data_IF_209335876654
#
_entry.id   IF_209335876654
#
_cell.length_a   1.000
_cell.length_b   1.000
_cell.length_c   1.000
_cell.angle_alpha   90.00
_cell.angle_beta   90.00
_cell.angle_gamma   90.00
#
_symmetry.space_group_name_H-M   'P 1'
#
loop_
_entity.id
_entity.type
_entity.pdbx_description
1 polymer ?
#
# COMPACT_ATOMS: atom_id res chain seq x y z
N UNK A 1 21.18 3.19 -8.64
CA UNK A 1 19.95 1.85 -7.81
C UNK A 1 20.72 1.20 -7.81
N UNK A 2 20.50 0.55 -6.32
CA UNK A 2 21.16 -0.54 -5.79
C UNK A 2 20.51 -2.27 -6.98
N UNK A 3 21.07 -3.29 -6.23
CA UNK A 3 20.48 -4.67 -7.08
C UNK A 3 19.14 -5.04 -5.77
N UNK A 4 18.96 -4.96 -4.76
CA UNK A 4 18.35 -4.60 -3.81
C UNK A 4 16.90 -3.66 -4.12
N UNK A 5 17.15 -2.31 -4.34
CA UNK A 5 16.62 -1.51 -5.11
C UNK A 5 15.23 -1.64 -6.32
N UNK A 6 16.45 -2.33 -7.12
CA UNK A 6 15.84 -2.81 -8.58
C UNK A 6 15.01 -4.32 -8.26
N UNK A 7 15.25 -5.38 -7.09
CA UNK A 7 13.88 -5.75 -7.09
C UNK A 7 13.11 -5.80 -6.47
N UNK A 8 13.22 -4.60 -5.31
CA UNK A 8 11.70 -4.51 -4.62
C UNK A 8 10.88 -3.33 -5.69
N UNK A 9 11.67 -2.69 -6.70
CA UNK A 9 10.66 -2.01 -7.76
C UNK A 9 10.06 -3.10 -8.34
N UNK A 10 11.06 -3.92 -8.53
CA UNK A 10 10.29 -5.01 -9.94
C UNK A 10 9.05 -5.53 -9.03
N UNK A 11 9.47 -5.91 -7.92
CA UNK A 11 8.71 -6.40 -6.92
C UNK A 11 6.88 -5.98 -6.95
N UNK A 12 7.32 -4.50 -6.82
CA UNK A 12 6.25 -3.47 -6.49
C UNK A 12 5.65 -3.22 -7.87
N UNK A 13 6.20 -3.25 -9.03
CA UNK A 13 5.68 -3.52 -10.07
C UNK A 13 4.81 -4.47 -10.62
N UNK A 14 5.43 -5.65 -10.56
CA UNK A 14 4.38 -7.17 -10.91
C UNK A 14 3.16 -7.06 -9.72
N UNK A 15 3.53 -6.77 -8.62
CA UNK A 15 2.29 -6.99 -7.82
C UNK A 15 1.02 -5.98 -7.79
N UNK A 16 1.39 -4.98 -8.66
CA UNK A 16 0.10 -4.12 -9.01
C UNK A 16 -0.15 -4.16 -10.36
N UNK A 17 0.27 -5.48 -11.00
CA UNK A 17 -0.32 -4.95 -12.49
C UNK A 17 -1.24 -5.29 -12.79
N UNK A 18 -2.38 -5.95 -11.71
CA UNK A 18 -3.89 -6.07 -11.78
C UNK A 18 -4.64 -5.00 -11.59
N UNK A 19 -4.10 -4.27 -11.06
CA UNK A 19 -4.35 -3.24 -10.02
C UNK A 19 -4.80 -1.19 -11.14
N UNK A 20 -4.01 -1.58 -12.27
CA UNK A 20 -3.96 -0.43 -12.95
C UNK A 20 -2.78 0.46 -12.18
N UNK A 21 -1.65 0.12 -11.86
CA UNK A 21 -0.83 1.23 -11.33
C UNK A 21 -0.44 2.23 -12.80
N UNK A 22 -0.61 3.81 -12.54
CA UNK A 22 0.08 4.14 -13.27
C UNK A 22 1.77 5.07 -12.85
N UNK A 23 2.37 4.84 -13.86
CA UNK A 23 4.02 5.14 -13.84
C UNK A 23 4.14 6.39 -14.54
N UNK A 24 5.24 7.24 -14.45
CA UNK A 24 6.13 7.70 -15.08
C UNK A 24 7.19 7.30 -15.56
N UNK A 25 7.62 7.10 -16.85
CA UNK A 25 9.19 6.81 -17.09
C UNK A 25 9.82 7.76 -17.52
N UNK A 26 11.47 7.19 -17.62
CA UNK A 26 12.58 8.56 -17.89
C UNK A 26 12.39 9.85 -19.24
N UNK A 27 11.09 9.55 -19.86
CA UNK A 27 10.80 10.31 -20.99
C UNK A 27 10.04 10.89 -20.25
N UNK A 28 9.31 11.13 -18.83
CA UNK A 28 8.36 12.03 -18.52
C UNK A 28 6.70 11.65 -18.99
N UNK A 29 6.55 10.51 -19.27
CA UNK A 29 5.52 10.10 -20.18
C UNK A 29 4.15 8.97 -18.96
N UNK A 30 3.47 9.98 -18.59
CA UNK A 30 2.55 8.70 -17.55
C UNK A 30 1.60 8.38 -18.46
N UNK A 31 0.94 6.66 -17.55
CA UNK A 31 0.43 5.54 -18.71
C UNK A 31 0.25 4.58 -17.12
N UNK A 32 -0.45 4.04 -17.76
CA UNK A 32 -1.03 2.79 -17.12
C UNK A 32 0.21 1.74 -17.90
N UNK A 33 0.49 0.92 -16.35
CA UNK A 33 1.35 -0.18 -16.60
C UNK A 33 0.85 -1.86 -17.14
N UNK A 34 1.40 -2.09 -17.75
CA UNK A 34 0.88 -3.53 -18.73
C UNK A 34 2.10 -4.59 -18.56
N UNK A 35 1.43 -5.74 -18.74
CA UNK A 35 2.44 -7.05 -18.63
C UNK A 35 3.66 -7.17 -19.40
N UNK A 36 3.37 -6.19 -21.15
CA UNK A 36 4.02 -6.16 -21.81
C UNK A 36 4.99 -5.18 -22.22
N UNK A 37 5.31 -4.43 -20.94
CA UNK A 37 5.52 -2.94 -21.35
C UNK A 37 7.26 -3.57 -21.07
N UNK A 38 8.01 -2.95 -21.65
CA UNK A 38 9.70 -2.85 -21.96
C UNK A 38 10.84 -2.77 -20.94
N UNK A 39 10.02 -2.26 -20.06
CA UNK A 39 10.51 -1.57 -19.05
C UNK A 39 10.76 -2.50 -17.69
N UNK A 40 9.58 -3.45 -17.41
CA UNK A 40 9.61 -4.73 -16.53
C UNK A 40 10.34 -5.60 -17.31
N UNK A 41 10.60 -6.11 -18.53
CA UNK A 41 11.97 -6.76 -18.73
C UNK A 41 12.62 -6.23 -18.49
N UNK A 42 13.18 -5.00 -19.16
CA UNK A 42 14.67 -4.57 -19.20
C UNK A 42 15.12 -4.49 -17.38
N UNK A 43 13.85 -4.17 -16.17
CA UNK A 43 14.54 -4.36 -15.05
C UNK A 43 14.86 -5.94 -14.27
N UNK A 44 13.61 -6.89 -14.90
CA UNK A 44 13.94 -8.31 -15.09
C UNK A 44 15.16 -8.89 -15.53
N UNK A 45 15.74 -8.36 -16.94
CA UNK A 45 16.50 -9.19 -17.70
C UNK A 45 18.02 -7.94 -17.94
N UNK A 46 17.91 -6.83 -17.58
CA UNK A 46 18.68 -5.94 -17.52
C UNK A 46 19.55 -5.72 -16.59
N UNK A 47 21.28 -6.15 -17.57
CA UNK A 47 22.50 -6.44 -17.08
C UNK A 47 22.85 -4.26 -16.72
N UNK A 48 22.01 -3.62 -16.87
CA UNK A 48 22.08 -2.19 -17.04
C UNK A 48 22.36 -1.68 -15.59
N UNK A 49 23.37 -0.73 -15.21
CA UNK A 49 23.46 0.19 -14.10
C UNK A 49 23.11 1.23 -14.31
N UNK A 50 21.36 1.24 -14.14
CA UNK A 50 20.36 2.30 -13.87
C UNK A 50 21.21 3.48 -12.94
N UNK A 51 21.12 4.16 -12.97
CA UNK A 51 21.59 5.49 -11.87
C UNK A 51 20.11 5.75 -11.29
N UNK A 52 19.09 5.72 -12.10
CA UNK A 52 17.81 5.72 -11.91
C UNK A 52 16.99 4.81 -12.11
N UNK A 53 15.43 4.82 -11.81
CA UNK A 53 14.57 3.81 -11.82
C UNK A 53 14.05 4.42 -13.45
N UNK A 54 14.03 3.34 -14.62
CA UNK A 54 13.54 3.68 -15.70
C UNK A 54 12.26 4.38 -15.67
N UNK A 55 11.18 3.47 -14.63
CA UNK A 55 10.26 3.71 -14.65
C UNK A 55 9.84 4.12 -12.92
N UNK A 56 8.74 5.26 -12.61
CA UNK A 56 8.19 4.99 -10.99
C UNK A 56 6.97 4.74 -10.99
N UNK A 57 6.46 4.12 -10.31
CA UNK A 57 4.67 4.35 -10.06
C UNK A 57 4.55 5.19 -9.42
N UNK A 58 2.99 5.25 -9.26
CA UNK A 58 2.66 6.84 -8.26
C UNK A 58 1.73 6.10 -7.88
N UNK A 59 2.46 6.02 -6.20
CA UNK A 59 1.99 5.58 -4.93
C UNK A 59 1.27 6.54 -3.86
N UNK A 60 0.32 6.15 -2.69
CA UNK A 60 -0.46 6.68 -2.07
C UNK A 60 0.49 6.80 -0.89
N UNK A 61 0.93 7.67 -0.02
CA UNK A 61 1.58 8.03 1.13
C UNK A 61 0.62 6.93 1.98
N UNK A 62 0.95 6.20 2.73
CA UNK A 62 0.02 5.77 4.34
C UNK A 62 -0.40 7.01 5.36
N UNK A 63 -0.41 8.25 4.77
CA UNK A 63 -0.27 9.46 5.80
C UNK A 63 -1.62 9.67 4.98
N UNK A 64 -1.91 9.68 3.97
CA UNK A 64 -3.20 9.74 3.16
C UNK A 64 -4.55 9.13 3.41
N UNK A 65 -4.10 7.73 4.17
CA UNK A 65 -5.25 6.54 4.59
C UNK A 65 -6.28 7.82 5.22
N UNK A 66 -7.80 7.71 4.48
CA UNK A 66 -8.73 7.91 5.50
C UNK A 66 -9.57 7.43 6.50
N UNK A 67 -10.25 7.69 7.42
CA UNK A 67 -10.60 6.91 8.48
C UNK A 67 -11.51 5.91 8.36
N UNK A 68 -12.23 6.16 7.04
CA UNK A 68 -12.98 5.11 6.38
C UNK A 68 -11.96 3.92 5.84
N UNK A 69 -10.79 4.35 4.73
CA UNK A 69 -10.20 3.24 4.57
C UNK A 69 -9.26 2.28 6.03
N UNK A 70 -9.05 3.29 6.90
CA UNK A 70 -8.19 2.45 8.16
C UNK A 70 -9.74 1.71 8.63
N UNK A 71 -10.83 1.74 8.61
CA UNK A 71 -11.33 0.76 8.93
C UNK A 71 -11.83 -0.28 8.30
N UNK A 72 -11.86 -0.28 6.84
CA UNK A 72 -11.58 -1.23 6.38
C UNK A 72 -10.90 -2.25 6.58
N UNK A 73 -9.46 -1.63 6.72
CA UNK A 73 -8.28 -3.00 6.87
C UNK A 73 -8.16 -2.98 8.02
N UNK A 74 -8.89 -2.29 9.46
CA UNK A 74 -9.34 -3.02 10.64
C UNK A 74 -10.14 -4.17 10.63
N UNK A 75 -11.52 -4.08 9.42
CA UNK A 75 -12.14 -5.14 9.46
C UNK A 75 -11.69 -6.35 8.75
N UNK A 76 -10.68 -5.99 7.81
CA UNK A 76 -10.17 -7.30 7.27
C UNK A 76 -9.54 -8.20 8.26
N UNK A 77 -8.69 -7.46 8.96
CA UNK A 77 -7.62 -7.55 10.22
C UNK A 77 -8.74 -8.88 11.09
N UNK A 78 -9.39 -8.12 11.32
CA UNK A 78 -10.90 -8.50 12.29
C UNK A 78 -11.48 -9.58 11.93
N UNK A 79 -11.87 -9.88 10.44
CA UNK A 79 -12.11 -10.84 10.11
C UNK A 79 -11.91 -12.50 10.37
N UNK A 80 -10.08 -12.69 10.15
CA UNK A 80 -10.01 -13.51 10.88
C UNK A 80 -9.89 -13.96 12.56
N UNK A 81 -10.39 -13.42 12.85
CA UNK A 81 -11.03 -13.50 14.43
C UNK A 81 -12.64 -13.76 14.09
N UNK A 82 -12.71 -14.93 14.44
CA UNK A 82 -14.72 -15.22 14.22
C UNK A 82 -15.02 -14.39 15.68
N UNK A 83 -14.66 -13.88 16.25
CA UNK A 83 -15.28 -13.54 17.61
C UNK A 83 -16.16 -12.17 16.73
N UNK A 84 -17.80 -11.96 17.90
CA UNK A 84 -18.52 -11.09 17.18
C UNK A 84 -18.31 -10.07 17.60
N UNK A 85 -18.57 -8.53 16.71
CA UNK A 85 -18.13 -7.43 17.13
C UNK A 85 -19.04 -6.34 16.32
N UNK A 86 -19.92 -5.94 17.74
CA UNK A 86 -21.13 -4.86 16.67
C UNK A 86 -20.22 -3.43 16.84
N UNK A 87 -20.91 -3.20 16.69
CA UNK A 87 -20.81 -1.38 16.45
C UNK A 87 -19.53 -1.11 16.50
N UNK A 88 -18.87 -1.40 15.96
CA UNK A 88 -16.97 -1.12 15.28
C UNK A 88 -16.94 0.06 14.44
N UNK A 89 -15.99 1.15 15.54
CA UNK A 89 -15.76 2.38 15.37
C UNK A 89 -14.36 2.75 15.49
N UNK A 90 -13.83 3.46 14.85
CA UNK A 90 -12.30 4.21 15.25
C UNK A 90 -13.01 5.20 16.57
N UNK A 91 -11.85 4.98 17.59
CA UNK A 91 -11.96 5.81 18.19
C UNK A 91 -10.27 7.10 18.44
N UNK A 92 -9.42 6.28 17.75
CA UNK A 92 -8.13 7.14 18.07
C UNK A 92 -7.10 6.49 16.81
N UNK A 93 -6.27 7.41 15.88
CA UNK A 93 -5.19 6.82 15.10
C UNK A 93 -4.25 7.66 14.95
N UNK A 94 -3.02 7.27 15.19
CA UNK A 94 -1.53 7.33 15.20
C UNK A 94 -0.72 6.61 13.73
N UNK A 95 -0.03 7.71 13.21
CA UNK A 95 0.84 6.54 11.98
C UNK A 95 2.20 6.45 12.99
N UNK A 96 2.33 5.26 12.95
CA UNK A 96 3.70 5.14 13.88
C UNK A 96 4.67 4.23 12.43
N UNK A 97 6.02 5.15 13.19
CA UNK A 97 6.73 5.10 11.78
C UNK A 97 6.95 5.46 10.55
N UNK A 98 6.09 5.93 10.25
CA UNK A 98 5.73 6.54 9.31
C UNK A 98 5.27 5.39 8.08
N UNK A 99 5.29 3.82 8.95
CA UNK A 99 5.05 2.65 7.86
C UNK A 99 3.66 1.56 8.10
N UNK A 100 2.90 2.42 9.24
CA UNK A 100 1.77 1.77 9.74
C UNK A 100 0.78 2.82 10.60
N UNK A 101 -0.32 2.74 10.13
CA UNK A 101 -1.46 2.74 11.56
C UNK A 101 -1.89 1.83 12.68
N UNK A 102 -1.65 2.88 13.98
CA UNK A 102 -1.69 2.37 15.12
C UNK A 102 -3.43 2.80 15.32
N UNK A 103 -4.52 1.76 15.40
CA UNK A 103 -6.07 2.14 14.85
C UNK A 103 -6.58 1.78 17.10
N UNK A 104 -6.95 2.93 17.52
CA UNK A 104 -7.75 2.26 18.48
C UNK A 104 -8.76 1.99 18.20
N UNK A 105 -9.82 0.80 18.31
CA UNK A 105 -11.01 1.01 18.15
C UNK A 105 -11.35 0.35 19.20
N UNK A 106 -12.98 0.80 19.33
CA UNK A 106 -13.97 0.11 20.58
C UNK A 106 -15.23 -0.32 19.82
N UNK A 107 -15.70 -1.40 20.08
CA UNK A 107 -17.05 -2.29 19.78
C UNK A 107 -17.58 -3.33 20.82
N UNK A 108 -19.09 -3.95 20.64
CA UNK A 108 -19.46 -4.87 21.49
C UNK A 108 -19.24 -5.66 21.08
N UNK A 109 -18.69 -6.89 22.40
CA UNK A 109 -18.54 -8.33 22.42
C UNK A 109 -20.20 -8.61 22.13
N UNK A 110 -20.06 -10.07 22.10
CA UNK A 110 -20.74 -10.84 22.41
C UNK A 110 -21.99 -10.63 23.65
N UNK A 111 -21.90 -10.42 24.86
CA UNK A 111 -22.75 -9.63 26.11
C UNK A 111 -22.99 -8.21 26.44
N UNK A 112 -22.79 -7.52 24.43
CA UNK A 112 -22.88 -6.30 24.24
C UNK A 112 -22.04 -5.26 25.42
N UNK A 113 -21.18 -5.68 26.06
CA UNK A 113 -20.16 -5.02 26.96
C UNK A 113 -19.32 -4.07 25.82
N UNK A 114 -18.54 -2.86 25.76
CA UNK A 114 -17.90 -2.43 25.39
C UNK A 114 -16.25 -2.64 25.21
N UNK A 115 -15.74 -3.12 24.33
CA UNK A 115 -14.35 -3.40 24.57
C UNK A 115 -13.55 -2.21 23.49
N UNK A 116 -12.38 -1.73 24.24
CA UNK A 116 -11.12 -1.22 23.42
C UNK A 116 -10.12 -1.97 23.41
N UNK A 117 -9.89 -1.28 21.90
CA UNK A 117 -8.71 -2.60 21.56
C UNK A 117 -7.20 -1.85 20.55
N UNK A 118 -6.54 -2.19 20.28
CA UNK A 118 -5.55 -1.55 19.35
C UNK A 118 -4.83 -2.80 18.41
N UNK A 119 -5.49 -1.78 17.00
CA UNK A 119 -4.93 -2.67 15.78
C UNK A 119 -3.51 -1.77 14.96
N UNK A 120 -3.01 -2.69 14.45
CA UNK A 120 -2.00 -2.21 13.92
C UNK A 120 -1.90 -2.61 12.17
N UNK A 121 -2.36 -1.44 11.35
CA UNK A 121 -2.64 -1.76 9.52
C UNK A 121 -1.67 -1.24 9.03
N UNK A 122 -1.60 -1.76 7.49
CA UNK A 122 -0.85 -0.90 6.65
C UNK A 122 0.18 -1.38 6.44
N UNK A 123 0.62 -2.35 7.24
CA UNK A 123 2.24 -3.31 7.38
C UNK A 123 2.45 -4.42 6.06
N UNK A 124 1.24 -4.83 5.73
CA UNK A 124 1.27 -5.34 4.26
C UNK A 124 1.65 -7.03 5.25
N UNK A 125 1.27 -7.25 6.23
CA UNK A 125 1.31 -8.51 7.67
C UNK A 125 1.06 -10.00 6.86
N UNK A 126 -0.70 -9.26 6.13
CA UNK A 126 -1.10 -10.64 5.36
C UNK A 126 -2.06 -10.18 4.02
N UNK A 127 -1.78 -11.87 3.06
CA UNK A 127 -2.32 -11.61 2.09
C UNK A 127 -3.02 -10.39 1.56
N UNK A 128 -4.55 -10.75 2.24
CA UNK A 128 -5.69 -9.69 2.40
C UNK A 128 -5.45 -8.40 2.42
N UNK A 129 -4.48 -8.25 3.22
CA UNK A 129 -4.31 -6.40 3.39
C UNK A 129 -3.19 -6.18 2.49
N UNK A 130 -2.45 -7.25 1.99
CA UNK A 130 -1.50 -6.68 0.66
C UNK A 130 -2.16 -6.51 -0.22
N UNK A 131 -3.47 -7.32 -0.95
CA UNK A 131 -3.81 -7.13 -2.18
C UNK A 131 -4.47 -5.87 -1.90
N UNK A 132 -5.40 -5.70 -0.71
CA UNK A 132 -6.33 -4.35 -0.36
C UNK A 132 -4.91 -2.82 -0.68
N UNK A 133 -3.68 -3.40 0.02
CA UNK A 133 -2.94 -1.76 -0.38
C UNK A 133 -2.57 -1.72 -1.50
N UNK A 134 -2.25 -2.93 -2.19
CA UNK A 134 -1.86 -3.14 -3.75
C UNK A 134 -2.81 -2.46 -4.31
N UNK A 135 -4.42 -2.70 -4.69
CA UNK A 135 -5.57 -2.27 -5.33
C UNK A 135 -5.91 -0.89 -4.53
N UNK A 136 -5.84 -0.20 -3.56
CA UNK A 136 -5.48 1.07 -3.29
C UNK A 136 -4.30 1.92 -3.37
N UNK A 137 -3.09 1.55 -4.11
CA UNK A 137 -2.14 2.02 -4.08
C UNK A 137 -1.16 2.51 -3.23
N UNK A 138 -1.32 2.35 -1.84
CA UNK A 138 -0.77 2.84 -0.95
C UNK A 138 0.92 1.87 -0.86
N UNK A 139 1.19 3.34 -0.35
CA UNK A 139 3.24 2.64 -0.49
C UNK A 139 3.58 2.31 1.11
N UNK A 140 2.95 1.32 1.17
CA UNK A 140 3.22 0.46 2.67
C UNK A 140 5.04 -0.37 2.37
N UNK A 141 5.64 -0.04 1.51
CA UNK A 141 6.47 -0.79 1.47
C UNK A 141 7.90 0.89 1.42
N UNK A 142 7.45 2.11 1.73
CA UNK A 142 8.36 3.35 1.63
C UNK A 142 8.93 3.65 0.50
N UNK A 143 8.38 3.09 -0.93
CA UNK A 143 9.16 3.40 -2.15
C UNK A 143 9.07 5.17 -2.55
N UNK A 144 8.66 5.74 -1.64
CA UNK A 144 8.61 7.22 -2.57
C UNK A 144 9.48 7.57 -1.41
N UNK A 145 9.72 7.93 -0.31
CA UNK A 145 10.82 8.21 0.76
C UNK A 145 12.48 7.56 0.29
N UNK A 146 12.14 6.37 -0.75
CA UNK A 146 13.62 5.76 -1.05
C UNK A 146 13.68 6.61 -2.74
N UNK A 147 13.03 7.37 -3.22
CA UNK A 147 12.87 8.09 -4.57
C UNK A 147 12.86 6.51 -6.00
N UNK A 148 12.02 5.66 -5.33
CA UNK A 148 11.34 4.55 -6.10
C UNK A 148 10.07 4.72 -6.79
N UNK A 149 9.52 5.30 -6.14
CA UNK A 149 8.10 5.90 -6.53
C UNK A 149 7.71 7.00 -6.55
N UNK A 150 7.05 7.55 -6.83
CA UNK A 150 6.29 9.14 -6.99
C UNK A 150 5.02 9.33 -6.25
N UNK A 151 4.72 10.29 -5.70
CA UNK A 151 3.54 10.75 -4.60
C UNK A 151 2.86 10.65 -5.82
N UNK A 152 1.35 10.09 -5.80
CA UNK A 152 0.09 10.08 -6.49
C UNK A 152 -0.60 11.63 -6.37
N UNK A 153 -0.90 12.05 -7.30
CA UNK A 153 -1.65 13.59 -7.08
C UNK A 153 -2.85 13.11 -6.33
N UNK A 154 -3.83 13.81 -5.39
CA UNK A 154 -5.10 13.75 -5.48
C UNK A 154 -5.99 13.66 -6.17
N UNK A 155 -6.83 12.60 -6.04
CA UNK A 155 -7.83 12.53 -7.03
C UNK A 155 -7.52 11.39 -8.27
N UNK A 156 -5.74 10.66 -7.92
CA UNK A 156 -5.55 9.90 -9.14
C UNK A 156 -6.14 8.85 -9.34
N UNK A 157 -6.68 8.29 -8.07
CA UNK A 157 -7.32 6.96 -8.05
C UNK A 157 -8.25 6.98 -7.41
N UNK A 158 -9.07 7.98 -7.34
CA UNK A 158 -10.67 8.06 -6.84
C UNK A 158 -11.46 7.38 -8.02
#
# INVERSE_FOLDING_TARGET
MTAEEKQLLLKELCTRLPYKVKVLDDMGRMYELHIGDSYIIDLFYGNGDYIEPPVKPYLRPLSSMTDKEKLELVTLYLARDKRCRKDLRIKETELFLDNCWCVQIAYKDENDKEVVSTVYVGRGSYIEEIDWLNENHFDYRGLIPMGLALQAPDGMYD
#
